data_IF_509520676853
#
_entry.id   IF_509520676853
#
_cell.length_a   1.000
_cell.length_b   1.000
_cell.length_c   1.000
_cell.angle_alpha   90.00
_cell.angle_beta   90.00
_cell.angle_gamma   90.00
#
_symmetry.space_group_name_H-M   'P 1'
#
loop_
_entity.id
_entity.type
_entity.pdbx_description
1 polymer ?
#
# COMPACT_ATOMS: atom_id res chain seq x y z
N UNK A 1 -25.39 53.81 39.15
CA UNK A 1 -24.36 53.50 37.94
C UNK A 1 -24.91 52.28 37.09
N UNK A 2 -25.52 52.08 35.94
CA UNK A 2 -25.62 50.99 35.71
C UNK A 2 -24.49 50.85 34.29
N UNK A 3 -23.75 49.79 34.31
CA UNK A 3 -22.44 49.70 33.39
C UNK A 3 -23.17 48.46 32.39
N UNK A 4 -23.37 49.28 30.69
CA UNK A 4 -23.87 48.02 29.84
C UNK A 4 -22.27 47.52 29.33
N UNK A 5 -22.12 46.13 29.68
CA UNK A 5 -20.80 45.52 28.59
C UNK A 5 -21.37 45.17 26.95
N UNK A 6 -20.62 46.36 25.93
CA UNK A 6 -21.32 45.33 24.63
C UNK A 6 -20.24 44.05 24.29
N UNK A 7 -20.94 43.04 24.17
CA UNK A 7 -20.45 42.11 23.52
C UNK A 7 -20.66 41.89 22.47
N UNK A 8 -19.06 42.55 21.52
CA UNK A 8 -18.90 42.21 20.05
C UNK A 8 -18.62 40.58 19.69
N UNK A 9 -19.69 39.92 18.64
CA UNK A 9 -19.33 38.75 18.26
C UNK A 9 -18.70 38.68 17.07
N UNK A 10 -17.73 38.47 16.78
CA UNK A 10 -16.79 37.85 15.52
C UNK A 10 -17.01 36.42 15.16
N UNK A 11 -17.95 36.86 14.31
CA UNK A 11 -17.93 35.68 13.59
C UNK A 11 -16.98 34.99 12.80
N UNK A 12 -16.20 33.83 13.01
CA UNK A 12 -15.33 33.03 12.24
C UNK A 12 -15.86 32.39 11.43
N UNK A 13 -15.67 32.64 9.91
CA UNK A 13 -15.93 32.25 9.04
C UNK A 13 -14.32 31.39 8.62
N UNK A 14 -14.76 30.40 8.98
CA UNK A 14 -13.85 29.34 8.74
C UNK A 14 -14.01 28.39 6.60
N UNK A 15 -13.39 28.78 6.33
CA UNK A 15 -12.99 28.50 4.98
C UNK A 15 -12.19 27.52 5.25
N UNK A 16 -12.78 26.28 4.47
CA UNK A 16 -12.56 24.81 4.32
C UNK A 16 -11.22 24.90 3.46
N UNK A 17 -9.98 24.80 3.97
CA UNK A 17 -9.21 24.12 3.18
C UNK A 17 -9.20 22.95 2.38
N UNK A 18 -9.21 23.20 0.91
CA UNK A 18 -9.09 22.18 0.26
C UNK A 18 -8.16 21.13 0.76
N UNK A 19 -8.68 19.98 0.99
CA UNK A 19 -8.09 18.25 1.60
C UNK A 19 -6.48 18.55 -0.02
N UNK A 20 -5.64 18.47 1.05
CA UNK A 20 -4.28 18.23 0.36
C UNK A 20 -4.18 16.88 -0.33
N UNK A 21 -4.23 16.76 -1.63
CA UNK A 21 -3.85 15.44 -2.10
C UNK A 21 -2.94 15.09 -1.89
N UNK A 22 -2.47 14.09 -0.11
CA UNK A 22 -1.70 12.94 0.03
C UNK A 22 -1.53 11.87 -1.23
N UNK A 23 0.08 11.78 -1.71
CA UNK A 23 0.48 11.36 -2.55
C UNK A 23 0.34 9.84 -2.58
N UNK A 24 -0.76 9.08 -1.60
CA UNK A 24 -1.02 7.76 -1.37
C UNK A 24 -2.09 7.29 -1.48
N UNK A 25 -2.69 7.53 -2.59
CA UNK A 25 -3.85 6.56 -3.13
C UNK A 25 -3.26 5.23 -4.12
N UNK A 26 -4.44 4.40 -3.63
CA UNK A 26 -4.05 3.14 -4.76
C UNK A 26 -4.27 2.91 -5.74
N UNK A 27 -2.95 2.14 -6.94
CA UNK A 27 -3.90 1.84 -7.80
C UNK A 27 -4.48 0.45 -7.36
N UNK A 28 -5.02 0.55 -8.77
CA UNK A 28 -6.24 -0.91 -8.86
C UNK A 28 -5.70 -2.06 -9.61
N UNK A 29 -4.47 -3.07 -9.61
CA UNK A 29 -4.07 -3.85 -10.25
C UNK A 29 -5.01 -5.04 -10.30
N UNK A 30 -4.57 -5.88 -11.62
CA UNK A 30 -5.82 -6.91 -11.89
C UNK A 30 -5.24 -8.01 -11.28
N UNK A 31 -5.59 -8.43 -10.32
CA UNK A 31 -4.89 -9.67 -9.47
C UNK A 31 -4.76 -11.12 -10.87
N UNK A 32 -3.04 -11.35 -10.33
CA UNK A 32 -2.16 -12.35 -11.65
C UNK A 32 -1.65 -11.91 -12.42
N UNK A 33 -2.12 -10.30 -13.04
CA UNK A 33 -1.74 -10.09 -14.37
C UNK A 33 -1.12 -8.51 -14.03
N UNK A 34 -0.46 -8.00 -15.17
CA UNK A 34 0.41 -6.76 -15.80
C UNK A 34 -0.86 -5.32 -15.87
N UNK A 35 -0.99 -4.39 -15.70
CA UNK A 35 -1.91 -3.33 -15.62
C UNK A 35 -2.70 -3.05 -14.43
N UNK A 36 -2.48 -1.51 -14.73
CA UNK A 36 -3.38 -0.42 -13.26
C UNK A 36 -5.01 0.13 -14.64
N UNK A 37 -5.92 0.05 -13.06
CA UNK A 37 -7.20 0.84 -13.57
C UNK A 37 -6.66 2.02 -14.09
N UNK A 38 -7.36 2.37 -15.11
CA UNK A 38 -6.83 3.93 -15.64
C UNK A 38 -7.94 5.00 -16.04
N UNK A 39 -8.65 6.16 -15.08
CA UNK A 39 -9.17 6.95 -16.04
C UNK A 39 -8.38 7.72 -17.01
N UNK A 40 -8.91 7.28 -18.58
CA UNK A 40 -7.95 7.78 -19.50
C UNK A 40 -8.51 9.63 -20.01
N UNK A 41 -9.08 10.14 -19.22
CA UNK A 41 -9.05 11.76 -19.07
C UNK A 41 -9.78 11.93 -17.88
N UNK A 42 -9.56 13.39 -17.72
CA UNK A 42 -10.37 14.08 -16.82
C UNK A 42 -12.17 14.33 -16.91
N UNK A 43 -12.58 14.33 -18.51
CA UNK A 43 -13.28 14.50 -18.94
C UNK A 43 -14.64 13.33 -18.30
N UNK A 44 -16.32 13.65 -18.16
CA UNK A 44 -17.18 12.89 -17.46
C UNK A 44 -17.18 11.93 -18.96
N UNK A 45 -17.63 11.10 -18.77
CA UNK A 45 -17.61 9.90 -20.07
C UNK A 45 -16.18 9.14 -19.78
N UNK A 46 -15.19 9.80 -19.53
CA UNK A 46 -13.72 9.22 -19.84
C UNK A 46 -13.87 8.06 -19.68
N UNK A 47 -13.41 6.74 -20.14
CA UNK A 47 -12.97 5.39 -20.70
C UNK A 47 -12.26 5.13 -19.18
N UNK A 48 -12.76 4.15 -18.51
CA UNK A 48 -12.00 3.49 -17.34
C UNK A 48 -11.44 2.15 -18.11
N UNK A 49 -10.31 1.82 -18.57
CA UNK A 49 -9.06 1.21 -19.31
C UNK A 49 -8.04 0.61 -18.24
N UNK A 50 -7.59 -0.66 -18.92
CA UNK A 50 -6.31 -0.75 -17.91
C UNK A 50 -4.96 -0.24 -18.68
N UNK A 51 -4.19 0.24 -18.31
CA UNK A 51 -2.75 0.61 -18.40
C UNK A 51 -1.82 -0.05 -18.09
N UNK A 52 -0.26 0.13 -18.18
CA UNK A 52 0.70 0.18 -17.42
C UNK A 52 0.82 1.16 -16.76
N UNK A 53 1.46 0.53 -15.19
CA UNK A 53 1.32 1.09 -13.90
C UNK A 53 2.35 2.29 -14.01
N UNK A 54 1.87 3.59 -13.55
CA UNK A 54 2.66 4.39 -13.64
C UNK A 54 2.07 5.23 -12.30
N UNK A 55 3.27 5.81 -11.27
CA UNK A 55 3.21 6.80 -10.10
C UNK A 55 2.90 8.46 -10.58
N UNK A 56 3.32 8.49 -11.79
CA UNK A 56 3.08 10.05 -12.40
C UNK A 56 1.69 10.11 -12.90
N UNK A 57 0.57 8.77 -13.18
CA UNK A 57 -0.56 9.30 -13.98
C UNK A 57 -1.71 9.34 -13.11
N UNK A 58 -2.17 10.83 -12.39
CA UNK A 58 -3.08 10.64 -11.69
C UNK A 58 -4.75 10.36 -11.87
N UNK A 59 -4.78 10.19 -12.93
CA UNK A 59 -5.89 9.18 -13.63
C UNK A 59 -5.69 7.62 -13.05
N UNK A 60 -4.95 7.10 -12.40
CA UNK A 60 -4.34 5.84 -11.61
C UNK A 60 -4.53 5.74 -9.81
N UNK A 61 -4.42 6.95 -9.51
CA UNK A 61 -4.59 7.47 -8.34
C UNK A 61 -6.28 7.26 -7.77
N UNK A 62 -6.43 6.13 -7.35
CA UNK A 62 -8.08 5.90 -7.01
C UNK A 62 -8.26 5.69 -5.48
N UNK A 63 -8.85 6.54 -5.06
CA UNK A 63 -9.37 6.45 -3.53
C UNK A 63 -10.83 5.80 -3.24
N UNK A 64 -10.83 5.11 -2.04
CA UNK A 64 -11.80 4.85 -1.20
C UNK A 64 -12.29 5.60 -0.49
N UNK A 65 -13.80 5.97 -0.72
CA UNK A 65 -14.66 7.08 0.09
C UNK A 65 -15.79 6.19 0.22
N UNK A 66 -15.26 5.65 1.81
CA UNK A 66 -16.59 5.27 2.89
C UNK A 66 -17.81 5.83 2.65
N UNK A 67 -19.34 5.07 2.69
CA UNK A 67 -19.93 5.63 2.88
C UNK A 67 -21.00 4.79 3.90
N UNK A 68 -22.12 4.72 3.74
CA UNK A 68 -23.00 4.32 5.44
C UNK A 68 -22.77 2.48 4.66
N UNK A 69 -22.72 1.96 6.00
CA UNK A 69 -22.75 0.30 5.74
C UNK A 69 -21.44 -0.24 5.11
N UNK A 70 -21.11 -0.78 4.23
CA UNK A 70 -19.77 -1.42 3.54
C UNK A 70 -19.72 -0.78 2.11
N UNK A 71 -20.77 0.55 1.73
CA UNK A 71 -20.84 1.14 0.72
C UNK A 71 -19.78 1.81 0.33
N UNK A 72 -18.69 2.18 -0.85
CA UNK A 72 -17.94 3.14 -1.21
C UNK A 72 -18.49 3.37 -2.57
N UNK A 73 -17.48 4.64 -2.97
CA UNK A 73 -17.25 5.19 -3.72
C UNK A 73 -15.82 5.05 -4.40
N UNK A 74 -15.25 4.63 -5.50
CA UNK A 74 -13.86 5.25 -5.83
C UNK A 74 -13.94 6.05 -6.39
N UNK A 75 -13.01 7.31 -6.07
CA UNK A 75 -13.08 8.37 -6.54
C UNK A 75 -11.75 8.32 -7.43
N UNK A 76 -10.91 9.10 -8.44
CA UNK A 76 -10.16 9.18 -9.23
C UNK A 76 -9.90 10.95 -9.30
N UNK A 77 -8.83 11.78 -9.25
CA UNK A 77 -8.53 13.10 -10.79
C UNK A 77 -9.45 13.88 -9.67
N UNK A 78 -9.70 13.72 -8.30
CA UNK A 78 -10.60 14.42 -7.29
C UNK A 78 -12.18 14.38 -7.35
N UNK A 79 -12.91 14.49 -8.27
CA UNK A 79 -14.22 14.84 -7.94
C UNK A 79 -14.85 13.50 -9.35
N UNK A 80 -14.18 12.79 -9.47
CA UNK A 80 -14.54 11.49 -10.21
C UNK A 80 -14.88 10.50 -9.90
N UNK A 81 -15.84 9.84 -10.10
CA UNK A 81 -16.46 8.36 -9.45
C UNK A 81 -15.57 7.18 -10.57
N UNK A 82 -15.76 6.05 -10.26
CA UNK A 82 -15.79 4.91 -10.91
C UNK A 82 -17.40 4.36 -11.23
N UNK A 83 -17.90 4.79 -12.64
CA UNK A 83 -19.26 4.83 -13.00
C UNK A 83 -19.82 3.65 -14.00
N UNK A 84 -21.16 2.83 -13.68
CA UNK A 84 -21.28 1.92 -14.73
C UNK A 84 -22.19 3.06 -16.07
N UNK A 85 -21.74 3.06 -16.88
CA UNK A 85 -22.03 3.70 -18.39
C UNK A 85 -23.49 3.63 -18.34
N UNK A 86 -24.54 4.73 -18.10
CA UNK A 86 -25.65 4.63 -17.87
C UNK A 86 -26.35 3.95 -17.00
N UNK A 87 -25.99 3.24 -16.24
CA UNK A 87 -26.71 2.77 -15.17
C UNK A 87 -26.97 1.19 -15.68
N UNK A 88 -26.91 0.50 -17.00
CA UNK A 88 -26.84 -0.24 -17.75
C UNK A 88 -26.51 -1.76 -16.79
N UNK A 89 -27.69 -2.14 -16.37
CA UNK A 89 -27.74 -3.90 -15.93
C UNK A 89 -27.10 -4.93 -16.76
N UNK A 90 -26.38 -4.97 -17.52
CA UNK A 90 -25.81 -5.59 -18.84
C UNK A 90 -24.53 -6.36 -18.52
N UNK A 91 -24.18 -7.37 -18.63
CA UNK A 91 -22.57 -8.03 -19.00
C UNK A 91 -22.09 -7.46 -20.26
N UNK A 92 -20.90 -6.65 -20.16
CA UNK A 92 -20.46 -6.17 -21.16
C UNK A 92 -20.76 -4.55 -21.06
N UNK A 93 -21.18 -4.15 -20.40
CA UNK A 93 -21.64 -2.57 -20.03
C UNK A 93 -20.15 -1.69 -19.79
N UNK A 94 -19.75 -0.99 -20.81
CA UNK A 94 -18.29 -0.63 -20.34
C UNK A 94 -18.38 0.64 -18.74
N UNK A 95 -17.25 0.80 -18.52
CA UNK A 95 -17.00 1.37 -17.20
C UNK A 95 -16.44 2.61 -17.40
N UNK A 96 -16.98 3.33 -17.05
CA UNK A 96 -16.34 4.95 -17.08
C UNK A 96 -16.10 5.63 -15.81
N UNK A 97 -15.01 7.10 -15.71
CA UNK A 97 -15.60 7.88 -15.09
C UNK A 97 -16.57 8.91 -15.12
N UNK A 98 -17.49 9.12 -14.03
CA UNK A 98 -18.07 10.20 -14.35
C UNK A 98 -18.58 11.42 -12.82
N UNK A 99 -18.99 12.65 -12.39
CA UNK A 99 -18.68 13.51 -11.70
C UNK A 99 -19.55 12.87 -10.36
N UNK A 100 -18.45 12.55 -9.17
CA UNK A 100 -19.18 12.24 -8.02
C UNK A 100 -20.35 12.67 -7.44
N UNK A 101 -21.67 11.80 -7.63
CA UNK A 101 -23.08 12.23 -7.32
C UNK A 101 -23.34 11.92 -5.84
N UNK A 102 -23.99 11.99 -5.24
CA UNK A 102 -24.10 11.14 -3.85
C UNK A 102 -25.39 10.70 -4.25
N UNK A 103 -25.79 9.43 -3.61
CA UNK A 103 -26.97 8.50 -3.89
C UNK A 103 -27.01 7.75 -5.62
N UNK A 104 -26.50 8.03 -6.36
CA UNK A 104 -26.03 7.88 -7.51
C UNK A 104 -25.54 6.63 -7.10
N UNK A 105 -26.79 5.38 -7.52
CA UNK A 105 -26.50 4.10 -7.85
C UNK A 105 -25.06 3.73 -8.73
N UNK A 106 -25.28 4.24 -10.02
CA UNK A 106 -23.97 3.47 -10.83
C UNK A 106 -22.52 3.75 -10.55
N UNK A 107 -22.14 4.73 -9.20
CA UNK A 107 -20.88 4.84 -8.32
C UNK A 107 -20.87 4.24 -7.20
N UNK A 108 -21.93 3.06 -6.73
CA UNK A 108 -21.49 2.69 -5.71
C UNK A 108 -21.29 0.86 -5.71
N UNK A 109 -20.35 1.06 -4.90
CA UNK A 109 -19.44 -0.18 -4.91
C UNK A 109 -19.07 -0.78 -3.41
N UNK A 110 -19.19 -2.07 -3.76
CA UNK A 110 -18.77 -3.24 -2.56
C UNK A 110 -17.74 -3.63 -2.63
N UNK A 111 -16.83 -3.68 -1.30
CA UNK A 111 -15.69 -4.51 -1.48
C UNK A 111 -15.81 -5.51 -0.65
N UNK A 112 -15.61 -7.34 -0.86
CA UNK A 112 -16.09 -8.50 -0.23
C UNK A 112 -14.49 -9.29 0.28
N UNK A 113 -13.86 -8.45 0.10
CA UNK A 113 -12.26 -8.94 0.89
C UNK A 113 -11.46 -9.66 -0.11
N UNK A 114 -12.68 -10.84 -0.94
CA UNK A 114 -12.07 -11.10 -2.23
C UNK A 114 -11.28 -10.64 -3.46
N UNK A 115 -10.95 -9.34 -3.30
CA UNK A 115 -10.40 -8.18 -4.22
C UNK A 115 -11.49 -8.35 -5.07
N UNK A 116 -12.71 -8.59 -4.96
CA UNK A 116 -13.72 -7.78 -6.15
C UNK A 116 -14.51 -6.41 -5.65
N UNK A 117 -14.36 -6.25 -7.11
CA UNK A 117 -15.44 -5.14 -6.18
C UNK A 117 -17.10 -4.99 -7.23
N UNK A 118 -18.08 -5.41 -6.81
CA UNK A 118 -19.04 -5.55 -6.84
C UNK A 118 -20.08 -4.19 -7.23
N UNK A 119 -20.84 -4.21 -7.93
CA UNK A 119 -21.72 -3.05 -8.48
C UNK A 119 -22.63 -3.59 -7.43
N UNK A 120 -23.15 -2.33 -6.43
CA UNK A 120 -24.34 -2.36 -5.06
C UNK A 120 -25.48 -2.58 -5.90
N UNK A 121 -26.38 -3.10 -4.96
CA UNK A 121 -27.45 -4.21 -5.13
C UNK A 121 -27.40 -4.90 -6.80
N UNK A 122 -26.30 -5.30 -7.51
CA UNK A 122 -26.39 -6.43 -8.55
C UNK A 122 -25.44 -7.30 -8.20
N UNK A 123 -25.49 -7.68 -8.97
CA UNK A 123 -24.33 -9.15 -9.07
C UNK A 123 -23.24 -9.13 -10.10
N UNK A 124 -22.87 -7.88 -10.32
CA UNK A 124 -21.90 -7.39 -11.22
C UNK A 124 -20.92 -7.22 -10.92
N UNK A 125 -19.42 -7.40 -11.29
CA UNK A 125 -18.11 -7.13 -10.44
C UNK A 125 -17.51 -6.36 -12.05
N UNK A 126 -16.75 -5.48 -11.64
CA UNK A 126 -15.69 -4.50 -12.04
C UNK A 126 -14.76 -5.71 -13.37
N UNK A 127 -14.96 -5.91 -14.50
CA UNK A 127 -14.32 -7.39 -15.11
C UNK A 127 -13.33 -6.62 -16.43
N UNK A 128 -11.86 -7.20 -16.41
CA UNK A 128 -11.41 -7.00 -17.28
C UNK A 128 -11.96 -7.71 -18.58
N UNK A 129 -12.53 -6.79 -19.33
CA UNK A 129 -12.76 -7.03 -20.94
C UNK A 129 -12.22 -8.53 -21.51
N UNK A 130 -12.87 -9.41 -22.05
CA UNK A 130 -12.14 -10.33 -22.42
C UNK A 130 -10.57 -11.10 -22.16
N UNK A 131 -10.57 -10.51 -20.64
CA UNK A 131 -9.28 -10.92 -20.37
C UNK A 131 -7.73 -10.54 -20.53
N UNK A 132 -8.11 -9.37 -21.82
CA UNK A 132 -7.01 -8.66 -22.51
C UNK A 132 -6.65 -7.43 -21.78
N UNK A 133 -4.90 -7.51 -21.55
CA UNK A 133 -4.43 -7.10 -20.65
C UNK A 133 -3.89 -5.76 -21.74
N UNK A 134 -4.10 -5.77 -22.96
CA UNK A 134 -3.63 -4.91 -23.33
C UNK A 134 -3.47 -3.15 -22.98
N UNK A 135 -2.89 -2.39 -23.38
CA UNK A 135 -3.00 -0.85 -22.81
C UNK A 135 -4.00 -0.30 -23.67
N UNK A 136 -4.90 0.10 -23.32
CA UNK A 136 -6.01 1.34 -23.77
C UNK A 136 -7.58 0.36 -23.38
N UNK A 137 -7.19 -0.97 -22.97
CA UNK A 137 -9.01 -1.98 -23.38
C UNK A 137 -9.72 -1.57 -22.18
N UNK A 138 -10.84 -1.74 -22.50
CA UNK A 138 -11.47 -0.78 -21.41
C UNK A 138 -12.38 -1.80 -20.99
N UNK A 139 -12.06 -1.43 -19.30
CA UNK A 139 -13.33 -2.38 -18.38
C UNK A 139 -14.46 -2.07 -18.66
N UNK A 140 -15.16 -3.39 -17.84
CA UNK A 140 -16.72 -3.10 -18.29
C UNK A 140 -17.31 -4.24 -16.71
N UNK A 141 -18.43 -4.24 -16.89
CA UNK A 141 -18.69 -5.28 -15.79
C UNK A 141 -19.73 -6.17 -16.53
N UNK A 142 -19.77 -7.45 -15.18
CA UNK A 142 -19.93 -8.89 -15.94
C UNK A 142 -20.60 -9.53 -14.72
N UNK A 143 -21.33 -10.43 -14.63
CA UNK A 143 -21.69 -11.49 -13.71
C UNK A 143 -20.50 -11.74 -13.05
N UNK A 144 -20.64 -11.77 -11.56
CA UNK A 144 -19.39 -11.75 -10.56
C UNK A 144 -19.16 -13.41 -10.39
N UNK A 145 -18.10 -13.93 -10.68
CA UNK A 145 -17.67 -15.59 -10.83
C UNK A 145 -16.62 -15.66 -9.80
N UNK A 146 -16.86 -16.51 -8.70
CA UNK A 146 -15.87 -16.78 -7.20
C UNK A 146 -14.59 -16.99 -8.07
N UNK A 147 -13.31 -16.70 -7.79
CA UNK A 147 -12.11 -16.79 -8.76
C UNK A 147 -11.77 -16.44 -9.61
N UNK A 148 -12.50 -16.09 -10.32
CA UNK A 148 -12.14 -15.58 -11.34
C UNK A 148 -10.96 -14.09 -11.69
N UNK A 149 -9.90 -14.24 -11.78
CA UNK A 149 -9.00 -13.53 -11.41
C UNK A 149 -9.25 -12.14 -12.20
N UNK A 150 -9.87 -12.39 -13.46
CA UNK A 150 -10.31 -11.10 -14.05
C UNK A 150 -11.59 -10.12 -13.77
N UNK A 151 -12.16 -10.73 -12.58
CA UNK A 151 -12.52 -9.91 -12.01
C UNK A 151 -12.11 -9.53 -10.63
N UNK A 152 -10.40 -9.97 -10.07
CA UNK A 152 -9.71 -9.47 -9.13
C UNK A 152 -9.24 -8.32 -9.40
N UNK A 153 -8.91 -7.35 -7.98
CA UNK A 153 -8.49 -6.33 -8.56
C UNK A 153 -7.83 -5.90 -6.98
N UNK A 154 -6.67 -5.92 -6.84
CA UNK A 154 -5.76 -5.71 -5.46
C UNK A 154 -5.46 -3.93 -5.35
N UNK A 155 -5.87 -3.58 -4.33
CA UNK A 155 -5.15 -2.51 -4.07
C UNK A 155 -3.35 -2.31 -3.54
N UNK A 156 -2.75 -2.65 -4.77
CA UNK A 156 -1.66 -2.58 -4.73
C UNK A 156 -1.05 -0.72 -5.04
N UNK A 157 -0.18 -0.26 -3.83
CA UNK A 157 0.35 0.66 -4.22
C UNK A 157 1.40 0.84 -6.08
N UNK A 158 0.97 1.58 -6.33
CA UNK A 158 1.40 1.89 -7.44
C UNK A 158 2.60 1.84 -7.95
N UNK A 159 3.21 0.61 -7.55
CA UNK A 159 4.66 0.13 -7.76
C UNK A 159 4.51 -1.38 -8.14
N UNK A 160 4.53 -1.21 -9.61
CA UNK A 160 5.20 -2.90 -9.61
C UNK A 160 6.48 -3.35 -9.00
N UNK A 161 6.88 -4.79 -8.86
CA UNK A 161 7.68 -5.22 -8.51
C UNK A 161 9.04 -5.20 -8.89
N UNK A 162 9.47 -4.03 -9.13
CA UNK A 162 10.45 -3.01 -9.71
C UNK A 162 10.85 -1.88 -8.80
N UNK A 163 9.95 -1.41 -8.23
CA UNK A 163 10.28 -0.20 -7.11
C UNK A 163 10.54 -0.75 -5.82
N UNK A 164 11.26 -0.57 -5.18
CA UNK A 164 11.38 -1.02 -3.41
C UNK A 164 10.42 -0.42 -2.94
N UNK A 165 10.32 -0.14 -1.22
CA UNK A 165 9.17 0.76 -0.79
C UNK A 165 10.49 0.71 0.21
N UNK A 166 10.18 2.01 1.17
CA UNK A 166 10.77 2.05 2.53
C UNK A 166 10.30 1.66 3.51
N UNK A 167 10.76 1.20 4.93
CA UNK A 167 9.98 0.33 5.79
C UNK A 167 10.24 1.97 6.38
N UNK A 168 9.18 2.44 7.05
CA UNK A 168 9.45 3.64 7.74
C UNK A 168 9.16 3.42 9.05
N UNK A 169 9.94 3.49 10.03
CA UNK A 169 9.21 3.38 11.74
C UNK A 169 8.29 4.42 12.15
N UNK A 170 7.18 4.09 12.48
CA UNK A 170 6.13 4.56 12.77
C UNK A 170 6.03 5.68 14.37
N UNK A 171 6.78 5.53 14.85
CA UNK A 171 6.40 6.34 16.02
C UNK A 171 7.38 7.46 15.85
N UNK A 172 8.73 7.74 15.44
CA UNK A 172 8.99 8.93 15.24
C UNK A 172 8.27 10.42 14.04
N UNK A 173 8.79 11.74 14.90
CA UNK A 173 7.82 12.39 14.24
C UNK A 173 9.11 13.05 13.20
N UNK A 174 10.15 12.55 12.59
CA UNK A 174 10.85 12.77 11.53
C UNK A 174 11.06 11.77 10.63
N UNK A 175 10.70 11.29 9.56
CA UNK A 175 10.56 10.25 8.93
C UNK A 175 11.77 9.45 8.70
N UNK A 176 11.64 8.12 9.74
CA UNK A 176 13.12 7.30 9.43
C UNK A 176 12.53 6.36 8.96
N UNK A 177 13.79 5.13 8.16
CA UNK A 177 13.64 4.04 7.30
C UNK A 177 14.27 3.31 8.16
N UNK A 178 14.59 1.92 7.57
CA UNK A 178 15.32 0.78 7.70
C UNK A 178 16.18 1.00 6.54
N UNK A 179 17.52 0.98 7.07
CA UNK A 179 18.31 1.33 6.08
C UNK A 179 19.68 0.40 6.10
N UNK A 180 20.07 -0.13 4.82
CA UNK A 180 21.38 -1.04 4.77
C UNK A 180 22.79 0.05 5.11
N UNK A 181 23.69 -0.15 5.81
CA UNK A 181 24.44 1.15 5.47
C UNK A 181 25.28 1.11 4.40
N UNK A 182 25.25 -0.31 3.60
CA UNK A 182 25.92 -0.58 2.21
C UNK A 182 25.33 -1.73 1.99
N UNK A 183 25.79 -1.79 0.41
CA UNK A 183 25.37 -3.13 -0.33
C UNK A 183 26.63 -4.04 -0.13
N UNK A 184 27.89 -4.38 1.04
CA UNK A 184 28.48 -5.21 0.81
C UNK A 184 27.90 -6.77 1.82
N UNK A 185 28.19 -7.69 1.82
CA UNK A 185 28.09 -8.67 2.21
C UNK A 185 28.33 -8.40 3.87
N UNK A 186 27.57 -8.86 5.02
CA UNK A 186 27.38 -8.69 6.50
C UNK A 186 27.60 -6.95 6.60
N UNK A 187 26.92 -6.19 5.73
CA UNK A 187 26.98 -4.96 6.07
C UNK A 187 25.87 -4.49 7.14
N UNK A 188 25.73 -4.31 8.24
CA UNK A 188 24.71 -3.95 9.46
C UNK A 188 23.45 -3.16 8.66
N UNK A 189 21.76 -3.70 9.37
CA UNK A 189 21.14 -2.37 9.15
C UNK A 189 21.08 -1.14 10.68
N UNK A 190 20.60 0.11 10.35
CA UNK A 190 20.10 1.17 10.70
C UNK A 190 18.73 1.64 10.71
N UNK A 191 18.68 2.56 11.54
CA UNK A 191 17.89 3.72 11.10
C UNK A 191 18.21 5.24 10.62
N UNK A 192 18.05 5.94 9.53
CA UNK A 192 18.34 6.36 8.92
C UNK A 192 16.95 7.36 8.03
N UNK A 193 17.23 8.88 7.72
CA UNK A 193 15.96 9.57 7.29
C UNK A 193 15.49 8.60 5.93
N UNK A 194 14.56 8.78 5.59
CA UNK A 194 13.81 8.15 4.84
C UNK A 194 13.78 9.32 3.11
N UNK A 195 14.65 8.66 2.27
CA UNK A 195 14.75 9.02 0.78
C UNK A 195 16.25 10.03 0.81
N UNK A 196 17.10 9.74 1.71
CA UNK A 196 18.37 10.17 1.79
C UNK A 196 19.34 9.87 2.94
N UNK A 197 19.63 8.86 2.23
CA UNK A 197 20.41 7.55 3.02
C UNK A 197 22.19 8.51 2.74
N UNK A 198 22.88 7.50 3.47
CA UNK A 198 24.04 7.99 3.14
C UNK A 198 24.73 7.01 2.25
N UNK A 199 25.97 8.19 1.25
CA UNK A 199 26.13 7.40 0.10
C UNK A 199 27.11 6.00 0.17
N UNK A 200 26.20 5.59 -0.82
CA UNK A 200 26.28 3.59 -0.79
C UNK A 200 25.63 2.72 -0.34
N UNK A 201 24.89 3.51 1.12
CA UNK A 201 23.92 2.98 1.88
C UNK A 201 22.44 2.85 0.98
N UNK A 202 21.41 1.69 1.65
CA UNK A 202 20.24 1.67 0.70
C UNK A 202 19.17 1.60 1.65
N UNK A 203 18.17 2.02 1.18
CA UNK A 203 16.80 2.16 2.49
C UNK A 203 15.70 1.91 1.43
N UNK A 204 15.89 1.09 0.62
CA UNK A 204 14.66 0.74 -0.59
C UNK A 204 14.88 -0.52 -0.34
N UNK A 205 13.77 -1.09 0.17
CA UNK A 205 13.52 -2.87 -0.15
C UNK A 205 12.13 -3.22 -1.01
N UNK A 206 12.40 -4.19 -1.77
CA UNK A 206 11.60 -5.33 -2.56
C UNK A 206 11.27 -6.47 -1.35
N UNK A 207 10.16 -6.18 -1.06
CA UNK A 207 9.38 -7.19 0.06
C UNK A 207 8.36 -8.03 -0.57
N UNK A 208 8.01 -9.12 -0.08
CA UNK A 208 7.47 -10.46 -0.18
C UNK A 208 5.67 -9.35 0.02
N UNK A 209 4.69 -9.92 -0.76
CA UNK A 209 3.22 -9.46 -0.28
C UNK A 209 2.98 -9.70 0.72
N UNK A 210 1.96 -9.11 1.60
CA UNK A 210 1.16 -9.33 2.56
C UNK A 210 0.70 -10.66 2.38
N UNK A 211 0.68 -11.58 3.89
CA UNK A 211 0.58 -12.76 3.95
C UNK A 211 1.35 -13.94 3.32
N UNK A 212 2.44 -13.43 2.78
CA UNK A 212 3.64 -14.37 1.53
C UNK A 212 4.72 -14.26 2.63
N UNK A 213 5.36 -15.63 2.31
CA UNK A 213 6.55 -15.31 2.81
C UNK A 213 7.71 -15.63 1.51
N UNK A 214 8.92 -14.82 1.54
CA UNK A 214 9.89 -14.87 0.58
C UNK A 214 10.99 -13.95 1.71
N UNK A 215 12.45 -13.81 0.08
CA UNK A 215 13.66 -12.89 0.13
C UNK A 215 12.95 -11.30 -0.03
N UNK A 216 13.07 -10.50 1.24
CA UNK A 216 13.42 -9.47 1.24
C UNK A 216 14.48 -8.45 0.62
N UNK A 217 14.85 -7.97 0.00
CA UNK A 217 15.77 -7.40 -1.13
C UNK A 217 16.32 -6.29 -0.81
N UNK A 218 17.53 -5.77 -0.53
CA UNK A 218 17.88 -4.18 -1.10
C UNK A 218 17.40 -4.02 -2.75
N UNK A 219 16.66 -2.81 -2.79
CA UNK A 219 16.57 -2.02 -3.98
C UNK A 219 17.48 -2.30 -5.35
N UNK A 220 17.49 -2.83 -6.11
CA UNK A 220 18.22 -3.08 -7.46
C UNK A 220 18.45 -4.67 -7.18
N UNK A 221 18.20 -5.62 -6.17
CA UNK A 221 18.20 -7.17 -6.25
C UNK A 221 19.49 -7.41 -5.72
N UNK A 222 20.51 -6.83 -5.20
CA UNK A 222 21.78 -6.86 -5.12
C UNK A 222 22.15 -8.08 -4.08
N UNK A 223 21.63 -7.78 -2.53
CA UNK A 223 21.38 -8.31 -1.12
C UNK A 223 20.42 -8.50 -0.72
N UNK A 224 20.14 -9.72 -0.13
CA UNK A 224 19.02 -9.90 1.49
C UNK A 224 19.23 -9.46 2.56
N UNK A 225 18.08 -9.41 2.97
CA UNK A 225 17.76 -9.30 4.93
C UNK A 225 18.39 -10.65 5.31
N UNK A 226 19.12 -10.47 6.01
CA UNK A 226 19.73 -11.65 6.51
C UNK A 226 19.69 -11.77 8.30
N UNK A 227 19.25 -13.52 8.52
CA UNK A 227 19.61 -13.88 9.72
C UNK A 227 21.36 -14.14 9.96
N UNK A 228 22.28 -13.70 10.74
CA UNK A 228 23.66 -14.39 10.50
C UNK A 228 23.64 -15.24 11.26
N UNK A 229 24.08 -16.70 10.53
CA UNK A 229 24.28 -17.57 10.81
C UNK A 229 23.14 -18.64 10.72
N UNK A 230 22.30 -17.83 10.14
CA UNK A 230 20.45 -18.36 11.55
C UNK A 230 20.61 -18.58 12.44
N UNK A 231 21.37 -17.41 13.48
CA UNK A 231 21.43 -17.95 14.88
C UNK A 231 20.14 -17.26 15.01
N UNK A 232 18.84 -17.90 15.64
CA UNK A 232 18.05 -17.73 16.44
C UNK A 232 17.55 -17.22 17.98
N UNK A 233 18.52 -16.51 18.60
CA UNK A 233 19.21 -15.83 20.04
C UNK A 233 18.02 -14.64 19.51
N UNK A 234 17.38 -14.41 20.50
CA UNK A 234 17.41 -12.57 20.83
C UNK A 234 18.11 -11.57 20.39
N UNK A 235 17.86 -10.41 20.09
CA UNK A 235 19.63 -9.73 20.24
C UNK A 235 20.11 -9.76 18.95
N UNK A 236 20.34 -10.85 18.14
CA UNK A 236 21.11 -11.09 16.62
C UNK A 236 20.96 -10.19 16.31
N UNK A 237 22.01 -9.29 15.69
CA UNK A 237 21.80 -7.90 15.35
C UNK A 237 21.87 -8.63 13.74
N UNK A 238 20.59 -7.94 13.04
CA UNK A 238 20.64 -8.21 11.45
C UNK A 238 21.59 -7.51 10.42
N UNK A 239 21.94 -8.19 9.37
CA UNK A 239 22.57 -7.75 8.10
C UNK A 239 22.05 -7.97 6.98
N UNK A 240 22.64 -7.34 5.76
CA UNK A 240 23.03 -7.76 4.62
C UNK A 240 23.54 -9.29 3.91
N UNK A 241 23.22 -9.87 2.98
CA UNK A 241 24.16 -10.80 3.19
C UNK A 241 23.52 -11.16 1.31
N UNK A 242 24.81 -12.10 0.47
CA UNK A 242 24.17 -12.29 -0.70
C UNK A 242 23.13 -13.18 -0.79
N UNK A 243 22.21 -13.20 -2.05
CA UNK A 243 20.90 -13.76 -1.87
C UNK A 243 20.79 -15.22 -2.36
N UNK A 244 21.12 -15.88 -1.42
CA UNK A 244 21.23 -17.20 -1.62
C UNK A 244 20.29 -18.24 -1.15
N UNK A 245 19.77 -18.92 -2.71
CA UNK A 245 18.27 -19.79 -2.93
C UNK A 245 18.33 -21.01 -2.10
N UNK A 246 17.08 -21.05 -1.82
CA UNK A 246 16.45 -21.78 -0.42
C UNK A 246 17.30 -21.53 1.10
N UNK A 247 18.45 -20.93 1.23
CA UNK A 247 18.64 -20.05 2.51
C UNK A 247 17.77 -19.60 3.48
N UNK A 248 16.84 -20.25 4.49
CA UNK A 248 16.24 -20.24 5.53
C UNK A 248 16.38 -19.01 6.01
N UNK A 249 17.66 -18.41 6.12
CA UNK A 249 18.03 -17.06 7.19
C UNK A 249 18.02 -15.91 6.56
N UNK A 250 17.31 -15.94 5.22
CA UNK A 250 17.04 -15.05 3.91
C UNK A 250 15.06 -14.90 3.76
N UNK A 251 14.88 -16.08 4.43
CA UNK A 251 13.31 -15.98 4.30
C UNK A 251 12.36 -15.48 4.98
N UNK A 252 11.26 -14.55 4.61
CA UNK A 252 11.09 -13.85 5.61
C UNK A 252 8.89 -13.73 5.55
N UNK A 253 8.31 -13.85 6.73
CA UNK A 253 6.84 -13.61 6.37
C UNK A 253 6.73 -12.16 6.52
N UNK A 254 5.82 -11.55 5.86
CA UNK A 254 5.34 -10.36 5.69
C UNK A 254 3.85 -10.19 6.22
N UNK A 255 3.79 -10.11 7.42
CA UNK A 255 2.57 -9.77 8.35
C UNK A 255 1.85 -8.43 8.05
N UNK A 256 0.70 -8.16 8.01
CA UNK A 256 0.19 -6.60 7.82
C UNK A 256 -1.37 -6.45 8.36
N UNK A 257 -0.91 -5.70 9.53
CA UNK A 257 -2.62 -4.84 9.83
C UNK A 257 -2.14 -3.43 10.52
N UNK A 258 -3.47 -2.76 9.96
CA UNK A 258 -3.49 -1.80 10.25
C UNK A 258 -2.73 -0.50 8.98
N UNK A 259 -2.83 -1.23 8.06
CA UNK A 259 -1.65 -1.08 6.74
C UNK A 259 -0.11 -0.42 7.41
N UNK A 260 0.11 -1.09 8.34
CA UNK A 260 1.77 -1.38 8.66
C UNK A 260 1.81 -2.92 8.34
N UNK A 261 3.50 -3.48 8.62
CA UNK A 261 3.87 -4.81 8.05
C UNK A 261 4.75 -5.08 9.30
N UNK A 262 4.39 -6.48 9.43
CA UNK A 262 5.43 -6.95 10.83
C UNK A 262 6.17 -8.04 9.89
N UNK A 263 7.66 -7.52 9.83
CA UNK A 263 8.67 -9.00 9.44
C UNK A 263 9.06 -9.53 10.33
N UNK A 264 8.39 -11.07 10.24
CA UNK A 264 9.01 -11.71 10.98
C UNK A 264 9.60 -13.22 10.28
N UNK A 265 10.86 -13.99 10.89
CA UNK A 265 11.33 -15.25 10.85
C UNK A 265 11.34 -16.02 11.85
N UNK A 266 11.30 -17.33 11.29
CA UNK A 266 11.07 -18.89 11.75
C UNK A 266 11.62 -19.65 11.32
N UNK A 267 12.43 -20.56 12.44
CA UNK A 267 12.85 -22.03 11.96
C UNK A 267 11.47 -22.74 12.35
N UNK A 268 11.79 -24.16 11.86
CA UNK A 268 10.70 -25.09 12.66
C UNK A 268 10.56 -25.35 13.70
N UNK A 269 9.58 -25.46 13.97
CA UNK A 269 9.30 -26.03 16.01
C UNK A 269 9.99 -24.53 16.77
N UNK A 270 10.03 -23.54 16.64
CA UNK A 270 10.30 -22.45 17.18
C UNK A 270 9.70 -20.69 16.97
N UNK A 271 9.47 -20.47 18.34
CA UNK A 271 8.63 -19.13 18.15
C UNK A 271 9.22 -17.87 16.94
N UNK A 272 8.53 -17.29 16.23
CA UNK A 272 8.89 -16.78 15.52
C UNK A 272 9.19 -15.11 15.76
N UNK A 273 10.21 -14.70 15.23
CA UNK A 273 10.87 -13.47 15.82
C UNK A 273 10.79 -12.30 14.61
N UNK A 274 11.16 -11.46 14.91
CA UNK A 274 10.52 -10.13 14.39
C UNK A 274 11.79 -8.80 14.22
N UNK A 275 11.92 -8.48 12.64
CA UNK A 275 12.67 -7.40 12.52
C UNK A 275 12.33 -5.80 14.03
N UNK A 276 13.57 -5.66 14.50
CA UNK A 276 13.17 -5.19 15.65
C UNK A 276 14.28 -3.80 15.84
N UNK A 277 14.24 -2.73 16.19
CA UNK A 277 15.20 -1.48 16.27
C UNK A 277 15.05 -1.69 17.97
N UNK A 278 16.48 -2.25 18.04
CA UNK A 278 17.25 -2.32 19.31
C UNK A 278 17.36 -1.37 20.23
N UNK A 279 16.73 -1.83 21.76
CA UNK A 279 16.38 -1.26 22.93
C UNK A 279 15.22 0.04 22.59
N UNK A 280 14.56 0.28 21.19
CA UNK A 280 13.79 1.05 21.09
C UNK A 280 14.25 2.87 20.58
N UNK A 281 15.90 2.24 19.96
CA UNK A 281 16.68 3.48 19.81
C UNK A 281 16.01 4.08 18.15
N UNK A 282 15.18 5.41 18.22
CA UNK A 282 14.83 5.83 17.24
C UNK A 282 15.60 6.79 16.85
N UNK A 283 16.89 6.79 17.10
CA UNK A 283 17.33 8.13 16.04
C UNK A 283 17.62 8.00 14.60
N UNK A 284 17.72 9.04 14.13
CA UNK A 284 17.61 9.19 12.52
C UNK A 284 19.33 9.27 12.64
N UNK A 285 20.29 9.18 13.21
CA UNK A 285 21.36 9.66 12.72
C UNK A 285 22.54 8.32 12.36
N UNK A 286 21.74 7.18 12.39
CA UNK A 286 22.22 5.83 11.80
C UNK A 286 23.40 5.21 12.51
N UNK A 287 22.84 5.52 14.18
CA UNK A 287 23.27 4.47 15.46
C UNK A 287 22.36 3.52 16.23
N UNK A 288 21.20 3.65 15.45
CA UNK A 288 20.31 2.44 15.94
C UNK A 288 20.75 1.38 15.39
N UNK A 289 20.53 0.59 16.45
CA UNK A 289 20.84 -1.04 15.58
C UNK A 289 19.53 -1.75 15.39
N UNK A 290 19.25 -2.54 14.38
CA UNK A 290 18.34 -3.45 13.78
C UNK A 290 18.65 -5.06 14.25
N UNK A 291 18.07 -5.38 15.12
CA UNK A 291 18.13 -7.08 16.07
C UNK A 291 16.86 -8.01 14.88
N UNK A 292 16.71 -9.01 15.43
CA UNK A 292 15.42 -10.03 15.70
C UNK A 292 15.52 -10.24 17.13
N UNK A 293 14.13 -10.25 17.60
CA UNK A 293 13.51 -10.28 18.85
C UNK A 293 11.92 -11.02 18.71
N UNK A 294 11.88 -11.47 19.85
CA UNK A 294 10.54 -12.06 19.93
C UNK A 294 9.21 -11.23 19.25
N UNK A 295 8.69 -11.72 18.10
CA UNK A 295 7.54 -10.93 17.82
C UNK A 295 6.39 -10.68 18.87
N UNK A 296 6.24 -9.47 19.29
CA UNK A 296 5.02 -8.75 20.00
C UNK A 296 3.57 -8.56 19.15
N UNK A 297 3.03 -10.08 19.39
CA UNK A 297 1.94 -9.84 18.67
C UNK A 297 0.24 -9.01 19.28
N UNK A 298 0.27 -8.05 19.09
CA UNK A 298 -0.73 -7.21 19.61
C UNK A 298 -0.37 -5.52 19.76
N UNK A 299 0.54 -4.96 20.00
CA UNK A 299 1.04 -3.98 20.58
C UNK A 299 1.90 -3.33 19.32
N UNK A 300 0.96 -2.74 18.35
CA UNK A 300 1.24 -1.58 17.07
C UNK A 300 2.01 -0.90 17.28
N UNK A 301 2.25 -0.35 18.62
CA UNK A 301 3.24 0.78 18.85
C UNK A 301 4.82 0.22 19.22
N UNK A 302 4.86 -0.96 19.10
CA UNK A 302 6.74 -1.09 19.33
C UNK A 302 7.49 -0.73 17.71
N UNK A 303 8.82 -1.03 18.36
CA UNK A 303 9.95 -1.16 17.28
C UNK A 303 9.70 -2.09 16.45
N UNK A 304 8.58 -3.31 16.24
CA UNK A 304 8.84 -4.04 15.26
C UNK A 304 7.76 -3.98 14.20
N UNK A 305 7.17 -2.69 14.16
CA UNK A 305 6.40 -2.42 12.71
C UNK A 305 6.81 -1.11 12.09
N UNK A 306 6.72 -1.19 10.74
CA UNK A 306 7.16 -1.07 9.54
C UNK A 306 5.77 0.06 8.93
N UNK A 307 5.79 0.95 8.12
CA UNK A 307 5.14 1.36 7.17
C UNK A 307 5.81 1.54 6.19
N UNK A 308 4.98 0.79 4.87
CA UNK A 308 5.60 1.12 3.80
C UNK A 308 5.32 2.45 3.19
N UNK A 309 6.46 2.94 2.60
CA UNK A 309 6.04 4.57 1.67
C UNK A 309 6.99 4.28 0.37
#
# INVERSE_FOLDING_TARGET
MRSTAVLSLYAFVTVATASQIVSNSPAFTAAGRKGCITASSNADNAAVVIQDCNTTVAGQDWAYTPLSGALQQLRVLGDKCLDVTGGVNADGTKLQIFTCTTGNTNQLWLNFGDHTFQWSGTNKCVDLTDTNTNNGNQLQIFSCTPGNTNQQWTDQPIAPPTGGVRLREPSTTVPVCLTAVSNADNAALTLDHCGSPPAGANDTWVIPAPGTSGPITTFGGTKCLDVPNGNPANGNLLQVFTCVAGNTNQVWTVGAVAGKRQLSWSLPGQSSKCVDVKDSVLSPTGNAQIQIWDCDAGNLNTNQWWFPQ
#
